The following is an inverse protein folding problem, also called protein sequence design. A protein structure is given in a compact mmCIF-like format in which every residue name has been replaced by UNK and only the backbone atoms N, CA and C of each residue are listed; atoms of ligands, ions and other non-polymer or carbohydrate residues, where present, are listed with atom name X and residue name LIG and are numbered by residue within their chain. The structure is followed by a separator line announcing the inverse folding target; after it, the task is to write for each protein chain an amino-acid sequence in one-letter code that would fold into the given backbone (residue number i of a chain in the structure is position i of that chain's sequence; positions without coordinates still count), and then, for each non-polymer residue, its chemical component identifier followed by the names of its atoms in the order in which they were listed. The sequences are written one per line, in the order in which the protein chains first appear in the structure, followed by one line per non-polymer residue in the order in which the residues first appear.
data_IF_550890698972
#
_entry.id   IF_550890698972
#
_cell.length_a   1.000
_cell.length_b   1.000
_cell.length_c   1.000
_cell.angle_alpha   90.00
_cell.angle_beta   90.00
_cell.angle_gamma   90.00
#
_symmetry.space_group_name_H-M   'P 1'
#
loop_
_entity.id
_entity.type
_entity.pdbx_description
1 polymer ?
#
# COMPACT_ATOMS: atom_id res chain seq x y z
N UNK A 1 37.78 15.51 0.98
CA UNK A 1 36.12 15.13 1.50
C UNK A 1 36.09 14.30 -0.26
N UNK A 2 35.75 12.78 -0.24
CA UNK A 2 34.98 12.35 -1.36
C UNK A 2 34.43 11.24 -1.20
N UNK A 3 33.50 10.94 -0.22
CA UNK A 3 33.19 9.36 0.02
C UNK A 3 31.99 9.27 -0.88
N UNK A 4 32.41 8.98 -2.33
CA UNK A 4 31.51 8.54 -3.55
C UNK A 4 31.16 6.72 -2.74
N UNK A 5 30.26 6.51 -2.55
CA UNK A 5 29.79 5.46 -2.48
C UNK A 5 29.43 4.38 -3.98
N UNK A 6 30.48 3.95 -4.09
CA UNK A 6 29.98 3.28 -5.77
C UNK A 6 29.44 1.98 -5.69
N UNK A 7 28.45 1.98 -5.60
CA UNK A 7 27.38 0.97 -5.69
C UNK A 7 27.10 0.23 -7.17
N UNK A 8 28.23 -1.31 -6.51
CA UNK A 8 27.62 -2.04 -7.73
C UNK A 8 26.60 -2.25 -8.40
N UNK A 9 26.67 -2.48 -9.25
CA UNK A 9 25.14 -3.28 -9.93
C UNK A 9 24.64 -4.05 -9.63
N UNK A 10 25.19 -5.34 -8.31
CA UNK A 10 24.71 -6.38 -7.51
C UNK A 10 24.11 -5.36 -6.24
N UNK A 11 24.89 -4.63 -5.88
CA UNK A 11 24.20 -3.80 -4.79
C UNK A 11 23.43 -3.71 -5.27
N UNK A 12 22.97 -2.37 -6.34
CA UNK A 12 21.59 -1.79 -6.79
C UNK A 12 20.33 -2.70 -7.04
N UNK A 13 20.78 -4.27 -7.49
CA UNK A 13 20.21 -4.94 -7.91
C UNK A 13 19.15 -5.44 -6.33
N UNK A 14 19.71 -5.57 -5.56
CA UNK A 14 19.40 -5.85 -3.56
C UNK A 14 18.81 -4.75 -3.42
N UNK A 15 19.03 -3.26 -3.82
CA UNK A 15 18.21 -2.61 -2.81
C UNK A 15 16.87 -2.10 -3.58
N UNK A 16 16.54 -2.68 -5.51
CA UNK A 16 16.10 -2.24 -5.80
C UNK A 16 14.61 -3.84 -5.59
N UNK A 17 15.14 -4.92 -5.39
CA UNK A 17 14.35 -6.20 -4.46
C UNK A 17 13.81 -5.58 -3.07
N UNK A 18 14.48 -4.56 -2.20
CA UNK A 18 14.19 -4.78 -1.04
C UNK A 18 13.07 -3.25 -1.45
N UNK A 19 13.32 -2.57 -2.08
CA UNK A 19 12.26 -1.55 -2.39
C UNK A 19 10.79 -2.14 -2.85
N UNK A 20 11.18 -3.16 -3.31
CA UNK A 20 9.52 -4.07 -3.88
C UNK A 20 9.01 -4.54 -3.13
N UNK A 21 9.96 -5.68 -2.25
CA UNK A 21 9.01 -6.28 -1.04
C UNK A 21 8.61 -5.50 -0.15
N UNK A 22 9.36 -3.91 0.50
CA UNK A 22 9.02 -3.11 1.31
C UNK A 22 7.22 -2.33 0.47
N UNK A 23 7.11 -2.43 -0.87
CA UNK A 23 6.23 -1.97 -1.37
C UNK A 23 4.51 -2.80 -1.10
N UNK A 24 5.54 -4.33 -1.57
CA UNK A 24 4.51 -5.00 -1.84
C UNK A 24 3.80 -5.19 -0.16
N UNK A 25 4.78 -5.19 1.10
CA UNK A 25 4.01 -5.58 2.40
C UNK A 25 3.09 -4.11 2.62
N UNK A 26 3.56 -2.81 2.17
CA UNK A 26 2.57 -1.87 2.48
C UNK A 26 1.00 -1.85 1.29
N UNK A 27 1.16 -2.42 -0.14
CA UNK A 27 0.20 -2.86 -0.50
C UNK A 27 -0.82 -3.49 -0.13
N UNK A 28 -0.29 -4.78 0.72
CA UNK A 28 -0.88 -5.73 1.80
C UNK A 28 -2.20 -5.39 2.28
N UNK A 29 -1.13 -4.48 3.46
CA UNK A 29 -1.54 -4.07 4.72
C UNK A 29 -2.85 -2.91 4.12
N UNK A 30 -2.42 -2.36 3.66
CA UNK A 30 -3.01 -1.15 3.13
C UNK A 30 -4.74 -1.98 2.01
N UNK A 31 -4.52 -2.73 1.44
CA UNK A 31 -5.85 -3.51 0.88
C UNK A 31 -6.70 -4.40 1.90
N UNK A 32 -6.07 -4.80 3.12
CA UNK A 32 -6.72 -5.32 4.00
C UNK A 32 -7.36 -4.54 5.23
N UNK A 33 -6.66 -3.67 5.40
CA UNK A 33 -7.29 -1.86 5.97
C UNK A 33 -8.74 -1.50 5.12
N UNK A 34 -8.12 -1.06 4.03
CA UNK A 34 -9.44 -0.44 3.44
C UNK A 34 -10.62 -1.42 2.92
N UNK A 35 -10.51 -2.56 2.57
CA UNK A 35 -11.86 -3.30 2.77
C UNK A 35 -12.10 -4.12 3.95
N UNK A 36 -11.40 -3.87 5.09
CA UNK A 36 -12.35 -4.13 6.61
C UNK A 36 -13.11 -2.91 6.47
N UNK A 37 -12.48 -1.56 6.73
CA UNK A 37 -13.09 -0.37 6.39
C UNK A 37 -14.57 0.01 5.50
N UNK A 38 -14.31 -0.15 4.16
CA UNK A 38 -15.24 0.25 3.12
C UNK A 38 -15.89 -0.59 2.72
N UNK A 39 -15.79 -2.25 2.78
CA UNK A 39 -16.69 -3.15 2.09
C UNK A 39 -17.30 -3.88 3.62
N UNK A 40 -18.85 -4.01 3.59
CA UNK A 40 -19.74 -4.61 4.60
C UNK A 40 -19.01 -6.42 4.75
N UNK A 41 -19.32 -6.80 5.14
CA UNK A 41 -18.86 -8.64 5.41
C UNK A 41 -20.12 -9.17 5.18
N UNK A 42 -21.08 -8.65 4.59
CA UNK A 42 -22.43 -9.21 4.16
C UNK A 42 -22.31 -8.64 2.71
N UNK A 43 -22.11 -9.29 2.00
CA UNK A 43 -22.22 -8.96 -0.09
C UNK A 43 -23.73 -9.01 0.14
N UNK A 44 -24.38 -7.61 -0.85
CA UNK A 44 -25.72 -8.15 -1.30
C UNK A 44 -25.44 -8.13 -2.80
N UNK A 45 -24.45 -7.74 -3.39
CA UNK A 45 -24.17 -7.83 -4.94
C UNK A 45 -23.05 -7.84 -5.19
N UNK A 46 -22.11 -8.16 -6.22
CA UNK A 46 -21.07 -8.58 -6.77
C UNK A 46 -20.08 -7.26 -7.21
N UNK A 47 -21.41 -5.99 -7.62
CA UNK A 47 -20.46 -5.01 -8.00
C UNK A 47 -20.39 -3.98 -6.32
N UNK A 48 -19.26 -3.20 -6.88
CA UNK A 48 -19.26 -2.16 -5.81
C UNK A 48 -20.27 -1.07 -5.91
N UNK A 49 -20.94 -0.93 -4.84
CA UNK A 49 -21.95 0.49 -4.67
C UNK A 49 -21.01 1.38 -5.38
N UNK A 50 -21.69 2.67 -5.23
CA UNK A 50 -21.40 4.19 -5.38
C UNK A 50 -20.58 4.43 -4.13
N UNK A 51 -20.88 4.52 -2.47
CA UNK A 51 -20.80 4.24 -1.50
C UNK A 51 -19.32 3.60 -1.45
N UNK A 52 -19.12 2.33 -1.84
CA UNK A 52 -17.74 1.57 -1.24
C UNK A 52 -16.82 2.08 -2.47
N UNK A 53 -17.15 1.99 -3.56
CA UNK A 53 -16.13 2.93 -4.36
C UNK A 53 -15.45 4.39 -3.90
N UNK A 54 -16.62 5.17 -3.59
CA UNK A 54 -15.98 6.68 -2.92
C UNK A 54 -14.93 6.37 -1.91
N UNK A 55 -15.66 5.40 -0.87
CA UNK A 55 -15.27 5.33 0.36
C UNK A 55 -13.68 4.49 0.38
N UNK A 56 -13.03 3.99 -0.36
CA UNK A 56 -12.17 2.80 -0.82
C UNK A 56 -11.18 3.97 -1.22
N UNK A 57 -11.46 5.38 -2.63
CA UNK A 57 -10.93 5.84 -2.91
C UNK A 57 -10.22 6.96 -1.63
N UNK A 58 -11.11 7.23 -0.45
CA UNK A 58 -10.85 7.99 0.26
C UNK A 58 -9.89 7.30 1.54
N UNK A 59 -10.16 6.36 1.56
CA UNK A 59 -9.33 5.02 2.37
C UNK A 59 -8.07 5.24 1.84
N UNK A 60 -7.71 4.38 0.88
CA UNK A 60 -6.43 4.73 -0.38
C UNK A 60 -5.66 5.80 0.12
N UNK A 61 -6.24 7.41 -0.33
CA UNK A 61 -5.37 8.99 0.11
C UNK A 61 -5.14 8.68 1.09
N UNK A 62 -5.94 8.37 2.61
CA UNK A 62 -5.80 8.86 3.47
C UNK A 62 -4.44 7.50 4.19
N UNK A 63 -4.72 6.68 3.78
CA UNK A 63 -3.70 5.56 4.16
C UNK A 63 -2.41 6.03 3.94
N UNK A 64 -2.38 6.11 2.76
CA UNK A 64 -0.81 7.18 1.94
C UNK A 64 -0.10 8.03 2.52
N UNK A 65 -1.29 9.29 3.01
CA UNK A 65 -1.02 10.25 4.15
C UNK A 65 -0.59 9.62 5.24
N UNK A 66 -0.93 8.59 6.50
CA UNK A 66 -0.67 8.29 7.05
C UNK A 66 -0.60 6.84 7.25
N UNK A 67 0.22 6.08 7.03
CA UNK A 67 0.55 4.07 7.18
C UNK A 67 0.47 3.74 8.64
N UNK A 68 -0.28 4.51 9.30
CA UNK A 68 -0.19 4.04 10.35
C UNK A 68 -1.42 2.37 10.72
N UNK A 69 -1.07 1.32 11.53
CA UNK A 69 -1.98 0.28 11.68
C UNK A 69 -3.77 0.79 11.86
N UNK A 70 -4.20 1.98 12.70
CA UNK A 70 -5.14 2.35 13.55
C UNK A 70 -5.39 3.47 13.04
N UNK A 71 -5.41 4.24 11.98
CA UNK A 71 -6.45 4.72 10.93
C UNK A 71 -7.80 3.66 10.67
#
# INVERSE_FOLDING_TARGET
MNSGIQLDASKMQIVQNLEIEMMSDMYNRMTAACHLKCIPPKYTEAELAKGESVCLDRCVAKYLDFPRKNW
#
